data_IF_734266676306
#
_entry.id   IF_734266676306
#
_cell.length_a   1.000
_cell.length_b   1.000
_cell.length_c   1.000
_cell.angle_alpha   90.00
_cell.angle_beta   90.00
_cell.angle_gamma   90.00
#
_symmetry.space_group_name_H-M   'P 1'
#
loop_
_entity.id
_entity.type
_entity.pdbx_description
1 polymer ?
#
# COMPACT_ATOMS: atom_id res chain seq x y z
N UNK A 1 -9.84 -1.01 18.53
CA UNK A 1 -8.94 -2.19 17.36
C UNK A 1 -9.45 -2.38 15.85
N UNK A 2 -9.34 -1.99 14.69
CA UNK A 2 -9.19 -2.19 13.45
C UNK A 2 -8.90 -4.08 13.54
N UNK A 3 -9.98 -4.50 12.99
CA UNK A 3 -10.22 -5.91 12.56
C UNK A 3 -8.75 -6.33 11.38
N UNK A 4 -7.84 -7.50 11.14
CA UNK A 4 -6.55 -7.42 10.68
C UNK A 4 -7.53 -7.57 9.38
N UNK A 5 -8.24 -7.99 8.56
CA UNK A 5 -9.53 -7.98 7.49
C UNK A 5 -9.68 -7.51 6.60
N UNK A 6 -9.74 -6.02 7.71
CA UNK A 6 -10.48 -4.35 6.89
C UNK A 6 -9.19 -3.62 6.68
N UNK A 7 -7.50 -3.99 7.48
CA UNK A 7 -6.52 -3.23 6.71
C UNK A 7 -6.12 -4.23 5.46
N UNK A 8 -5.89 -5.25 5.29
CA UNK A 8 -5.70 -5.99 4.40
C UNK A 8 -6.95 -5.50 2.71
N UNK A 9 -7.95 -5.00 2.89
CA UNK A 9 -9.10 -4.73 2.17
C UNK A 9 -8.85 -3.83 1.38
N UNK A 10 -7.93 -2.85 2.73
CA UNK A 10 -7.66 -0.85 2.12
C UNK A 10 -6.34 -1.27 1.69
N UNK A 11 -5.31 -2.37 2.09
CA UNK A 11 -4.17 -1.86 1.07
C UNK A 11 -4.45 -2.68 -0.02
N UNK A 12 -5.17 -3.37 -0.68
CA UNK A 12 -5.35 -4.65 -1.66
C UNK A 12 -6.26 -3.31 -2.99
N UNK A 13 -7.27 -2.02 -2.51
CA UNK A 13 -8.04 -1.44 -2.86
C UNK A 13 -7.45 -1.03 -3.02
N UNK A 14 -5.88 0.13 -2.34
CA UNK A 14 -5.18 0.96 -3.01
C UNK A 14 -4.18 0.75 -3.84
N UNK A 15 -3.79 -0.36 -3.97
CA UNK A 15 -2.59 -1.67 -4.75
C UNK A 15 -3.58 -1.44 -6.48
N UNK A 16 -4.77 -1.23 -5.98
CA UNK A 16 -5.57 -1.70 -7.42
C UNK A 16 -5.96 0.25 -7.72
N UNK A 17 -6.39 1.29 -7.32
CA UNK A 17 -6.36 2.10 -7.55
C UNK A 17 -4.91 3.20 -7.88
N UNK A 18 -4.01 2.38 -7.32
CA UNK A 18 -2.71 3.27 -7.68
C UNK A 18 -2.08 2.89 -9.38
N UNK A 19 -2.31 1.27 -9.52
CA UNK A 19 -2.52 0.59 -10.56
C UNK A 19 -3.17 1.57 -11.90
N UNK A 20 -4.38 1.61 -11.77
CA UNK A 20 -5.59 2.16 -12.71
C UNK A 20 -5.04 3.41 -12.96
N UNK A 21 -4.63 4.56 -11.94
CA UNK A 21 -4.29 5.77 -11.94
C UNK A 21 -2.65 5.82 -13.03
N UNK A 22 -1.88 4.98 -13.17
CA UNK A 22 -0.98 4.81 -13.51
C UNK A 22 -1.34 4.65 -15.21
N UNK A 23 -2.42 3.82 -15.34
CA UNK A 23 -2.58 3.05 -16.54
C UNK A 23 -3.38 3.65 -17.43
N UNK A 24 -4.20 4.82 -16.49
CA UNK A 24 -5.14 5.56 -17.41
C UNK A 24 -3.92 7.01 -17.84
N UNK A 25 -3.14 7.37 -16.54
CA UNK A 25 -2.09 8.66 -16.94
C UNK A 25 -1.36 8.29 -18.15
N UNK A 26 -0.88 6.93 -18.51
CA UNK A 26 -0.46 6.50 -19.30
C UNK A 26 -1.35 6.57 -21.13
N UNK A 27 -2.33 6.62 -20.91
CA UNK A 27 -3.02 6.20 -21.76
C UNK A 27 -3.35 7.85 -22.27
N UNK A 28 -4.22 8.91 -20.78
CA UNK A 28 -4.36 10.02 -21.05
C UNK A 28 -3.26 10.70 -21.96
N UNK A 29 -1.96 10.49 -21.35
CA UNK A 29 -0.56 11.13 -22.06
C UNK A 29 -0.14 10.88 -23.56
N UNK A 30 -0.81 10.13 -24.40
CA UNK A 30 -0.98 9.71 -25.54
C UNK A 30 -1.59 10.81 -26.44
N UNK A 31 -2.64 11.37 -25.89
CA UNK A 31 -3.59 12.53 -26.78
C UNK A 31 -3.46 14.01 -25.94
N UNK A 32 -2.76 14.07 -24.67
CA UNK A 32 -2.51 14.71 -24.01
C UNK A 32 -0.83 15.29 -23.37
N UNK A 33 -0.02 15.37 -24.32
CA UNK A 33 1.28 15.76 -23.87
C UNK A 33 2.04 17.47 -24.45
N UNK A 34 1.03 18.49 -23.75
CA UNK A 34 1.83 19.27 -23.41
C UNK A 34 2.34 19.61 -22.47
N UNK A 35 2.92 21.33 -22.17
CA UNK A 35 3.63 21.54 -20.85
C UNK A 35 2.50 21.63 -19.73
N UNK A 36 0.96 22.00 -20.15
CA UNK A 36 0.24 21.41 -18.83
C UNK A 36 0.19 20.30 -18.62
N UNK A 37 0.06 18.83 -19.47
CA UNK A 37 0.63 17.58 -18.99
C UNK A 37 1.71 17.35 -17.84
N UNK A 38 2.50 17.86 -18.48
CA UNK A 38 4.03 17.70 -17.62
C UNK A 38 4.19 18.46 -16.76
N UNK A 39 3.33 19.66 -16.54
CA UNK A 39 3.33 20.28 -14.99
C UNK A 39 2.86 19.60 -13.95
N UNK A 40 1.59 18.77 -14.59
CA UNK A 40 0.53 18.02 -14.01
C UNK A 40 1.37 16.54 -13.16
N UNK A 41 1.79 15.92 -14.14
CA UNK A 41 3.03 14.85 -13.93
C UNK A 41 4.06 15.08 -12.94
N UNK A 42 4.76 16.07 -13.26
CA UNK A 42 5.76 16.56 -12.45
C UNK A 42 4.88 17.14 -11.12
N UNK A 43 4.15 18.14 -10.84
CA UNK A 43 3.65 18.24 -9.61
C UNK A 43 2.63 17.11 -8.60
N UNK A 44 1.97 16.43 -9.41
CA UNK A 44 1.03 15.59 -8.63
C UNK A 44 1.76 14.58 -8.74
N UNK A 45 2.36 13.62 -10.18
CA UNK A 45 2.65 12.12 -9.89
C UNK A 45 4.07 11.63 -9.58
N UNK A 46 4.96 12.17 -10.13
CA UNK A 46 6.21 11.95 -9.65
C UNK A 46 6.50 11.95 -7.91
N UNK A 47 6.23 12.70 -6.89
CA UNK A 47 6.06 12.54 -6.02
C UNK A 47 5.34 11.44 -5.01
N UNK A 48 3.31 11.88 -5.36
CA UNK A 48 2.88 10.71 -4.99
C UNK A 48 2.92 9.43 -4.76
N UNK A 49 3.49 9.08 -6.26
CA UNK A 49 3.81 7.28 -6.72
C UNK A 49 4.41 6.78 -5.84
N UNK A 50 5.51 7.38 -5.83
CA UNK A 50 6.64 7.03 -4.65
C UNK A 50 6.49 7.02 -2.98
N UNK A 51 5.45 7.56 -3.05
CA UNK A 51 4.89 7.84 -1.38
C UNK A 51 3.98 6.83 -1.03
N UNK A 52 2.92 6.75 -2.01
CA UNK A 52 2.08 5.82 -2.03
C UNK A 52 2.59 4.16 -2.42
N UNK A 53 3.82 3.87 -2.60
CA UNK A 53 4.65 2.66 -3.14
C UNK A 53 5.01 2.77 -1.67
N UNK A 54 5.41 3.35 -0.96
CA UNK A 54 6.28 3.48 0.50
C UNK A 54 4.68 2.92 1.58
N UNK A 55 3.46 3.64 1.55
CA UNK A 55 2.83 3.75 2.36
C UNK A 55 2.38 2.13 2.39
N UNK A 56 2.19 1.61 1.26
CA UNK A 56 1.55 0.13 0.61
C UNK A 56 2.39 -0.94 1.92
N UNK A 57 4.00 -0.70 1.10
CA UNK A 57 4.71 -1.24 1.68
C UNK A 57 4.75 -1.76 2.95
N UNK A 58 4.52 -0.68 3.98
CA UNK A 58 4.90 -0.56 5.63
C UNK A 58 3.64 -0.46 5.89
N UNK A 59 2.45 -0.55 5.64
CA UNK A 59 1.18 -1.22 5.51
C UNK A 59 0.91 -2.66 5.72
N UNK A 60 1.67 -3.32 4.28
CA UNK A 60 2.08 -4.91 4.28
C UNK A 60 3.21 -5.42 5.22
N UNK A 61 3.75 -4.20 5.87
CA UNK A 61 4.65 -5.21 6.37
C UNK A 61 3.59 -5.28 8.32
N UNK A 62 3.42 -4.14 8.19
CA UNK A 62 2.53 -4.05 9.52
C UNK A 62 1.58 -5.44 9.54
N UNK A 63 0.82 -5.69 8.56
CA UNK A 63 0.21 -6.33 8.43
C UNK A 63 0.41 -7.72 8.90
N UNK A 64 1.38 -8.20 8.12
CA UNK A 64 2.59 -9.39 8.38
C UNK A 64 2.65 -9.56 9.96
N UNK A 65 3.25 -7.95 10.71
CA UNK A 65 3.78 -8.66 12.22
C UNK A 65 2.63 -8.65 13.16
N UNK A 66 1.31 -8.28 12.61
CA UNK A 66 0.07 -8.36 13.35
C UNK A 66 -0.38 -9.77 13.48
N UNK A 67 -0.17 -10.15 11.70
CA UNK A 67 -0.99 -11.77 11.72
C UNK A 67 -0.13 -12.43 13.16
N UNK A 68 1.00 -12.39 13.07
CA UNK A 68 1.78 -13.27 13.40
C UNK A 68 2.06 -13.24 14.73
N UNK A 69 1.78 -11.69 15.56
CA UNK A 69 1.51 -11.95 17.04
C UNK A 69 0.29 -12.49 17.37
N UNK A 70 -0.77 -12.18 16.51
CA UNK A 70 -1.85 -12.88 16.79
C UNK A 70 -1.76 -14.62 16.83
N UNK A 71 -1.21 -15.06 15.95
CA UNK A 71 -0.60 -16.42 15.78
C UNK A 71 0.15 -16.94 17.30
N UNK A 72 1.08 -16.21 17.32
CA UNK A 72 2.17 -16.16 17.97
C UNK A 72 0.96 -16.12 19.87
N UNK A 73 0.10 -15.75 19.60
CA UNK A 73 -0.74 -15.43 20.91
C UNK A 73 -1.58 -16.27 21.05
N UNK A 74 -2.07 -17.13 19.91
CA UNK A 74 -3.43 -18.40 19.95
C UNK A 74 -2.73 -19.83 19.77
N UNK A 75 -1.12 -19.94 20.25
CA UNK A 75 -0.34 -20.79 20.20
C UNK A 75 -0.24 -21.48 21.72
N UNK A 76 -1.06 -22.25 21.93
CA UNK A 76 -0.77 -22.78 23.80
C UNK A 76 0.30 -23.44 24.30
N UNK A 77 1.14 -23.88 23.62
CA UNK A 77 2.11 -24.90 24.13
C UNK A 77 3.86 -24.23 23.83
N UNK A 78 3.84 -22.49 23.91
CA UNK A 78 5.31 -21.98 23.85
C UNK A 78 5.82 -22.26 25.97
N UNK A 79 6.83 -23.21 25.61
CA UNK A 79 7.54 -23.33 26.89
C UNK A 79 7.85 -21.75 27.20
N UNK A 80 7.51 -21.32 28.62
CA UNK A 80 7.84 -20.57 29.06
C UNK A 80 9.06 -20.42 29.48
N UNK A 81 10.00 -20.08 29.06
CA UNK A 81 11.44 -19.42 29.12
C UNK A 81 11.53 -18.67 30.48
N UNK A 82 11.10 -19.09 31.19
CA UNK A 82 11.49 -18.23 32.90
C UNK A 82 13.14 -18.18 33.17
N UNK A 83 13.65 -16.19 32.84
CA UNK A 83 14.25 -16.30 33.05
C UNK A 83 14.48 -16.00 34.51
#
# INVERSE_FOLDING_TARGET
>A
MSRPGHLHIGVQQLQHATRELQRMWAETRRQWNDQTARDFEAKHLESMLPALRLILAATSETEEQYRQAVHDSEDPDRPTTVL
#
